data_IF_979855688383
#
_entry.id   IF_979855688383
#
_cell.length_a   1.000
_cell.length_b   1.000
_cell.length_c   1.000
_cell.angle_alpha   90.00
_cell.angle_beta   90.00
_cell.angle_gamma   90.00
#
_symmetry.space_group_name_H-M   'P 1'
#
loop_
_entity.id
_entity.type
_entity.pdbx_description
1 polymer ?
#
# COMPACT_ATOMS: atom_id res chain seq x y z
N UNK A 1 14.21 9.80 -8.34
CA UNK A 1 12.90 8.99 -8.84
C UNK A 1 11.97 8.40 -8.18
N UNK A 2 10.78 9.08 -7.60
CA UNK A 2 9.94 8.70 -6.19
C UNK A 2 9.11 7.72 -6.54
N UNK A 3 8.33 7.88 -7.42
CA UNK A 3 7.43 6.80 -8.16
C UNK A 3 8.01 5.53 -8.68
N UNK A 4 8.84 5.16 -9.44
CA UNK A 4 9.65 3.64 -9.81
C UNK A 4 9.80 3.24 -9.02
N UNK A 5 10.84 3.95 -7.68
CA UNK A 5 11.20 3.41 -6.46
C UNK A 5 9.92 2.69 -5.82
N UNK A 6 9.30 3.37 -5.48
CA UNK A 6 7.76 3.47 -4.97
C UNK A 6 7.35 2.08 -5.53
N UNK A 7 6.75 1.93 -6.45
CA UNK A 7 6.18 0.58 -7.32
C UNK A 7 7.42 -0.23 -7.32
N UNK A 8 8.28 -0.74 -7.87
CA UNK A 8 9.70 -1.58 -6.92
C UNK A 8 9.54 -2.35 -6.07
N UNK A 9 9.54 -0.97 -4.62
CA UNK A 9 8.99 -1.36 -2.99
C UNK A 9 8.05 -2.57 -2.93
N UNK A 10 6.64 -1.51 -4.03
CA UNK A 10 5.60 -1.90 -3.39
C UNK A 10 5.16 -3.17 -3.72
N UNK A 11 5.90 -3.58 -5.32
CA UNK A 11 6.50 -5.03 -5.71
C UNK A 11 6.77 -6.18 -5.29
N UNK A 12 7.67 -5.90 -4.42
CA UNK A 12 8.57 -6.87 -3.22
C UNK A 12 8.34 -6.89 -2.54
N UNK A 13 7.41 -5.76 -1.78
CA UNK A 13 6.38 -6.18 -0.60
C UNK A 13 5.12 -6.86 -0.83
N UNK A 14 4.90 -7.12 -1.56
CA UNK A 14 3.72 -7.45 -2.33
C UNK A 14 4.09 -9.07 -2.25
N UNK A 15 4.71 -9.18 -3.17
CA UNK A 15 5.49 -10.94 -3.64
C UNK A 15 5.71 -11.42 -1.78
N UNK A 16 6.57 -10.81 -0.74
CA UNK A 16 7.03 -11.22 0.35
C UNK A 16 5.44 -11.44 1.16
N UNK A 17 4.97 -10.27 1.06
CA UNK A 17 3.62 -10.54 2.40
C UNK A 17 2.97 -11.61 1.68
N UNK A 18 2.13 -12.09 -0.13
CA UNK A 18 1.74 -13.01 -0.51
C UNK A 18 2.10 -14.19 0.32
N UNK A 19 3.65 -14.35 -0.06
CA UNK A 19 4.30 -15.76 0.29
C UNK A 19 4.33 -16.14 1.84
N UNK A 20 3.53 -15.65 3.17
CA UNK A 20 3.24 -15.60 3.90
C UNK A 20 1.86 -15.31 4.28
N UNK A 21 0.91 -15.65 2.99
CA UNK A 21 -0.24 -15.74 3.33
C UNK A 21 -1.28 -14.42 3.91
N UNK A 22 -0.45 -13.39 3.69
CA UNK A 22 -1.36 -12.39 3.64
C UNK A 22 -2.38 -11.72 2.74
N UNK A 23 -3.26 -11.51 2.53
CA UNK A 23 -4.13 -11.40 2.12
C UNK A 23 -4.30 -9.32 1.75
N UNK A 24 -3.51 -8.74 2.49
CA UNK A 24 -3.77 -7.07 2.48
C UNK A 24 -2.66 -6.35 3.54
N UNK A 25 -3.36 -5.08 3.26
CA UNK A 25 -2.41 -4.22 4.38
C UNK A 25 -3.59 -3.29 4.99
N UNK A 26 -2.60 -2.49 5.95
CA UNK A 26 -3.45 -1.24 6.70
C UNK A 26 -2.64 -0.07 5.90
N UNK A 27 -3.76 0.80 4.84
CA UNK A 27 -2.94 1.77 4.27
C UNK A 27 -2.38 2.80 5.12
N UNK A 28 -0.94 2.73 5.24
CA UNK A 28 -0.66 4.19 6.49
C UNK A 28 -0.44 5.74 5.49
N UNK A 29 -0.34 6.68 6.30
CA UNK A 29 0.04 8.17 5.63
C UNK A 29 1.17 8.46 6.48
N UNK A 30 2.02 9.64 5.37
CA UNK A 30 2.70 10.32 6.33
C UNK A 30 2.77 12.28 6.19
N UNK A 31 2.72 12.69 7.54
CA UNK A 31 2.70 13.97 7.57
C UNK A 31 1.75 14.79 6.98
N UNK A 32 1.92 16.30 7.02
CA UNK A 32 0.88 17.51 6.60
C UNK A 32 0.61 17.16 5.18
N UNK A 33 1.50 16.65 4.22
CA UNK A 33 1.46 17.16 2.95
C UNK A 33 0.86 15.88 1.64
N UNK A 34 -0.12 14.91 3.06
CA UNK A 34 -0.86 14.19 2.05
C UNK A 34 -1.92 14.30 1.40
N UNK A 35 -2.32 14.01 -0.20
CA UNK A 35 -3.15 14.07 -1.21
C UNK A 35 -4.26 14.64 -0.37
N UNK A 36 -5.14 14.74 -0.12
CA UNK A 36 -7.40 14.59 0.01
C UNK A 36 -7.30 13.11 0.03
N UNK A 37 -7.79 12.69 -1.13
CA UNK A 37 -7.55 11.45 -1.70
C UNK A 37 -6.95 10.05 -0.85
N UNK A 38 -5.41 10.19 -0.68
CA UNK A 38 -4.99 9.44 0.14
C UNK A 38 -5.27 9.66 1.36
N UNK A 39 -5.56 10.59 2.30
CA UNK A 39 -5.94 10.95 3.11
C UNK A 39 -7.18 10.20 3.89
N UNK A 40 -8.33 10.47 3.26
CA UNK A 40 -9.21 8.95 2.84
C UNK A 40 -9.21 7.44 2.58
N UNK A 41 -7.80 7.24 2.85
CA UNK A 41 -7.66 6.03 2.40
C UNK A 41 -7.17 5.72 3.96
N UNK A 42 -6.62 6.39 4.84
CA UNK A 42 -6.05 6.42 6.00
C UNK A 42 -6.84 5.45 6.75
N UNK A 43 -5.28 4.00 7.36
CA UNK A 43 -6.41 3.17 7.78
C UNK A 43 -7.44 2.07 7.21
N UNK A 44 -7.15 2.37 6.25
CA UNK A 44 -8.36 1.07 5.29
C UNK A 44 -7.82 0.16 5.28
N UNK A 45 -7.97 -1.01 5.82
CA UNK A 45 -7.46 -2.54 4.93
C UNK A 45 -7.68 -2.51 3.19
N UNK A 46 -6.36 -2.53 2.64
CA UNK A 46 -6.33 -3.19 1.12
C UNK A 46 -6.23 -4.03 0.91
N UNK A 47 -6.46 -4.83 0.09
CA UNK A 47 -6.17 -6.16 -0.38
C UNK A 47 -5.38 -5.70 -1.54
N UNK A 48 -4.10 -7.17 -1.92
CA UNK A 48 -3.45 -7.02 -2.65
C UNK A 48 -3.86 -7.24 -4.00
N UNK A 49 -5.29 -8.16 -4.36
CA UNK A 49 -5.41 -8.21 -5.49
C UNK A 49 -6.56 -7.45 -5.83
N UNK A 50 -7.27 -6.10 -4.52
CA UNK A 50 -7.85 -5.23 -4.91
C UNK A 50 -7.24 -3.60 -4.72
N UNK A 51 -6.21 -3.11 -4.96
CA UNK A 51 -6.27 -2.05 -5.11
C UNK A 51 -7.26 -0.96 -5.29
N UNK A 52 -6.99 0.64 -4.47
CA UNK A 52 -7.65 1.41 -4.51
C UNK A 52 -7.91 2.40 -5.58
N UNK A 53 -8.68 2.80 -6.40
CA UNK A 53 -8.47 3.73 -7.75
C UNK A 53 -8.35 5.19 -7.18
N UNK A 54 -7.31 6.21 -6.94
CA UNK A 54 -7.25 7.48 -6.06
C UNK A 54 -6.00 8.17 -7.31
N UNK A 55 -7.29 9.43 -7.22
CA UNK A 55 -6.50 10.52 -8.56
C UNK A 55 -6.20 10.30 -10.07
N UNK A 56 -7.33 9.31 -10.20
CA UNK A 56 -7.72 9.07 -11.36
C UNK A 56 -6.46 7.56 -11.49
N UNK A 57 -6.22 7.23 -10.82
CA UNK A 57 -4.87 5.89 -11.08
C UNK A 57 -5.18 4.60 -9.87
N UNK A 58 -5.07 3.73 -10.37
CA UNK A 58 -5.42 2.22 -9.35
C UNK A 58 -3.91 2.14 -8.84
N UNK A 59 -3.77 1.78 -7.93
CA UNK A 59 -2.30 1.08 -7.06
C UNK A 59 -2.43 1.09 -5.66
N UNK A 60 -1.53 0.95 -5.19
CA UNK A 60 -0.80 -0.05 -3.53
C UNK A 60 -0.07 1.44 -3.30
N UNK A 61 -0.40 1.39 -1.43
CA UNK A 61 0.70 2.77 -1.25
C UNK A 61 1.71 2.81 -1.33
N UNK A 62 2.50 4.16 -1.85
CA UNK A 62 3.55 4.30 -2.02
C UNK A 62 3.67 4.40 -3.86
N UNK A 63 2.98 3.69 -4.72
CA UNK A 63 2.69 3.18 -6.16
C UNK A 63 2.46 4.14 -6.76
N UNK A 64 1.47 5.10 -6.38
CA UNK A 64 1.17 6.40 -7.12
C UNK A 64 2.44 7.42 -7.00
N UNK A 65 1.87 8.39 -7.97
CA UNK A 65 2.98 9.37 -8.32
C UNK A 65 3.10 10.31 -7.23
N UNK A 66 4.42 10.39 -6.80
CA UNK A 66 4.62 11.40 -5.64
C UNK A 66 4.11 10.81 -4.26
N UNK A 67 3.67 9.66 -4.19
CA UNK A 67 3.11 9.29 -3.11
C UNK A 67 4.50 8.62 -1.78
N UNK A 68 3.85 8.88 -0.78
CA UNK A 68 4.27 8.65 0.60
C UNK A 68 3.54 7.86 1.83
N UNK A 69 3.06 6.95 1.02
CA UNK A 69 1.93 6.37 2.24
C UNK A 69 2.83 4.50 1.86
N UNK A 70 2.48 3.79 3.31
CA UNK A 70 3.03 2.68 3.16
C UNK A 70 1.96 1.76 3.55
N UNK A 71 2.04 0.79 3.23
CA UNK A 71 1.67 -1.07 3.30
C UNK A 71 2.28 -1.07 4.59
N UNK A 72 1.21 -1.32 5.82
CA UNK A 72 1.20 -1.94 6.75
C UNK A 72 0.75 -3.59 6.84
N UNK A 73 1.46 -3.95 6.51
CA UNK A 73 1.51 -5.47 5.96
C UNK A 73 0.55 -6.09 7.13
N UNK A 74 -0.63 -6.65 7.16
CA UNK A 74 -1.16 -7.57 7.63
C UNK A 74 -0.67 -8.87 8.20
N UNK A 75 0.30 -9.34 8.51
CA UNK A 75 0.49 -10.92 8.64
C UNK A 75 -0.34 -11.73 9.69
N UNK A 76 -0.44 -13.19 9.01
CA UNK A 76 -1.38 -13.90 9.39
C UNK A 76 -0.84 -14.58 11.07
N UNK A 77 -1.40 -15.31 11.71
CA UNK A 77 -0.54 -15.98 12.36
C UNK A 77 -0.22 -16.95 11.94
N UNK A 78 0.82 -17.63 12.63
CA UNK A 78 1.48 -18.84 12.27
C UNK A 78 0.61 -20.36 12.23
N UNK A 79 0.89 -20.98 10.92
CA UNK A 79 0.09 -22.00 10.68
C UNK A 79 0.27 -22.99 11.63
N UNK A 80 -0.14 -23.82 12.76
CA UNK A 80 0.54 -24.42 13.57
C UNK A 80 0.38 -25.92 12.74
#
# INVERSE_FOLDING_TARGET
>A
ARTEIGRATGALTQARALAVGSEGYWWRIEGAGTRPSHRKTKDKFVRWDSPPTLDGMTGHAGCLPNCKCCSEVQIPDPVK
#
